data_IF_117558692344
#
_entry.id   IF_117558692344
#
_cell.length_a   1.000
_cell.length_b   1.000
_cell.length_c   1.000
_cell.angle_alpha   90.00
_cell.angle_beta   90.00
_cell.angle_gamma   90.00
#
_symmetry.space_group_name_H-M   'P 1'
#
loop_
_entity.id
_entity.type
_entity.pdbx_description
1 polymer ?
#
# COMPACT_ATOMS: atom_id res chain seq x y z
N UNK A 1 -13.47 39.04 -56.29
CA UNK A 1 -12.50 39.61 -57.05
C UNK A 1 -11.21 39.74 -56.42
N UNK A 2 -10.44 39.14 -57.16
CA UNK A 2 -9.95 38.47 -58.35
C UNK A 2 -8.56 37.62 -58.07
N UNK A 3 -8.37 36.33 -57.74
CA UNK A 3 -7.67 35.45 -59.07
C UNK A 3 -6.33 35.41 -59.77
N UNK A 4 -5.40 34.76 -59.56
CA UNK A 4 -4.73 34.49 -60.67
C UNK A 4 -3.68 33.49 -59.97
N UNK A 5 -4.30 31.92 -60.30
CA UNK A 5 -4.06 30.98 -61.55
C UNK A 5 -2.87 30.97 -61.40
N UNK A 6 -2.01 29.71 -61.71
CA UNK A 6 -1.60 29.14 -62.67
C UNK A 6 -0.76 27.54 -61.88
N UNK A 7 -0.52 26.44 -62.57
CA UNK A 7 0.10 25.71 -62.66
C UNK A 7 0.47 24.60 -63.69
N UNK A 8 1.36 23.43 -63.87
CA UNK A 8 1.55 22.67 -63.17
C UNK A 8 3.37 21.89 -63.19
N UNK A 9 3.68 20.91 -62.75
CA UNK A 9 3.96 19.51 -63.67
C UNK A 9 5.45 18.70 -62.76
N UNK A 10 5.04 17.73 -62.73
CA UNK A 10 5.98 16.33 -62.68
C UNK A 10 7.54 16.29 -61.82
N UNK A 11 7.15 15.47 -60.49
CA UNK A 11 7.53 14.23 -60.40
C UNK A 11 8.90 13.15 -61.11
N UNK A 12 10.16 13.16 -61.02
CA UNK A 12 10.39 11.46 -60.79
C UNK A 12 10.29 10.61 -59.59
N UNK A 13 9.85 9.64 -59.79
CA UNK A 13 10.06 8.51 -58.61
C UNK A 13 11.16 8.12 -58.45
N UNK A 14 11.71 7.89 -57.04
CA UNK A 14 12.28 6.39 -56.91
C UNK A 14 12.25 5.76 -55.28
N UNK A 15 11.79 4.46 -55.10
CA UNK A 15 12.07 3.05 -54.18
C UNK A 15 12.09 3.43 -52.85
N UNK A 16 11.07 2.67 -52.00
CA UNK A 16 11.29 2.06 -50.70
C UNK A 16 10.83 2.20 -49.86
N UNK A 17 10.28 0.95 -48.53
CA UNK A 17 9.24 0.99 -48.33
C UNK A 17 8.81 1.28 -46.91
N UNK A 18 7.44 1.97 -46.47
CA UNK A 18 7.11 1.93 -45.05
C UNK A 18 6.08 1.27 -44.39
N UNK A 19 6.51 0.62 -43.11
CA UNK A 19 5.63 -0.65 -42.76
C UNK A 19 4.48 0.43 -42.07
N UNK A 20 3.64 -0.13 -41.88
CA UNK A 20 2.34 0.46 -41.18
C UNK A 20 1.17 -0.36 -41.50
N UNK A 21 0.61 -0.45 -40.33
CA UNK A 21 -0.49 -2.11 -39.57
C UNK A 21 -2.04 -1.81 -40.35
N UNK A 22 -2.19 -3.25 -40.82
CA UNK A 22 -3.72 -3.66 -40.69
C UNK A 22 -4.65 -3.30 -40.16
N UNK A 23 -5.74 -2.33 -40.51
CA UNK A 23 -7.45 -2.90 -40.04
C UNK A 23 -8.07 -3.36 -41.33
N UNK A 24 -8.66 -4.39 -40.72
CA UNK A 24 -9.53 -5.25 -41.96
C UNK A 24 -10.82 -4.65 -41.71
N UNK A 25 -11.49 -4.37 -43.02
CA UNK A 25 -12.81 -3.73 -43.56
C UNK A 25 -13.83 -5.14 -43.76
N UNK A 26 -14.68 -5.13 -42.88
CA UNK A 26 -15.79 -6.31 -43.13
C UNK A 26 -16.55 -6.01 -44.18
N UNK A 27 -16.25 -6.84 -45.33
CA UNK A 27 -17.76 -7.16 -46.44
C UNK A 27 -17.65 -8.41 -46.69
N UNK A 28 -19.39 -8.45 -46.15
CA UNK A 28 -20.35 -9.62 -46.41
C UNK A 28 -20.14 -9.83 -48.28
N UNK A 29 -19.99 -11.32 -48.19
CA UNK A 29 -20.58 -12.43 -49.53
C UNK A 29 -21.43 -13.45 -48.87
N UNK A 30 -22.61 -13.17 -49.31
CA UNK A 30 -23.51 -14.63 -49.96
C UNK A 30 -23.54 -15.74 -49.33
N UNK A 31 -24.22 -16.49 -48.88
CA UNK A 31 -24.37 -18.20 -48.90
C UNK A 31 -24.91 -18.23 -50.26
N UNK A 32 -23.96 -18.99 -51.04
CA UNK A 32 -24.40 -20.40 -52.12
C UNK A 32 -22.93 -20.78 -52.23
N UNK A 33 -22.91 -22.53 -52.59
CA UNK A 33 -21.69 -22.78 -52.69
C UNK A 33 -20.57 -23.67 -51.88
N UNK A 34 -21.14 -24.76 -50.78
CA UNK A 34 -20.67 -25.53 -50.40
C UNK A 34 -20.81 -27.12 -50.83
N UNK A 35 -19.85 -27.27 -51.77
CA UNK A 35 -19.25 -28.61 -52.02
C UNK A 35 -19.73 -29.79 -51.60
N UNK A 36 -19.55 -30.49 -52.60
CA UNK A 36 -20.14 -31.84 -53.16
C UNK A 36 -19.27 -33.01 -52.33
N UNK A 37 -18.35 -32.49 -51.81
CA UNK A 37 -17.33 -33.71 -50.89
C UNK A 37 -17.97 -34.01 -49.07
N UNK A 38 -19.23 -33.12 -48.88
CA UNK A 38 -19.66 -33.52 -47.75
C UNK A 38 -20.83 -34.50 -48.10
N UNK A 39 -21.34 -34.58 -48.82
CA UNK A 39 -22.27 -35.77 -49.82
C UNK A 39 -21.36 -37.15 -49.41
N UNK A 40 -20.59 -37.25 -50.49
CA UNK A 40 -19.72 -38.39 -50.67
C UNK A 40 -18.91 -39.16 -48.80
N UNK A 41 -19.02 -38.07 -48.19
CA UNK A 41 -18.16 -38.82 -46.82
C UNK A 41 -20.15 -39.17 -45.76
N UNK A 42 -20.74 -38.92 -45.98
CA UNK A 42 -22.07 -39.07 -45.25
C UNK A 42 -22.32 -40.45 -45.71
N UNK A 43 -22.10 -40.84 -47.30
CA UNK A 43 -22.41 -42.38 -47.52
C UNK A 43 -21.69 -43.35 -47.17
N UNK A 44 -20.52 -43.06 -47.39
CA UNK A 44 -19.24 -44.30 -46.66
C UNK A 44 -19.53 -44.59 -45.60
N UNK A 45 -19.97 -43.24 -44.70
CA UNK A 45 -20.29 -43.02 -43.05
C UNK A 45 -21.31 -44.11 -42.60
N UNK A 46 -22.58 -44.69 -43.50
CA UNK A 46 -24.08 -44.57 -43.55
C UNK A 46 -23.79 -46.42 -43.87
N UNK A 47 -23.00 -46.60 -44.57
CA UNK A 47 -22.76 -48.00 -45.11
C UNK A 47 -21.95 -49.24 -43.79
N UNK A 48 -20.98 -48.80 -43.24
CA UNK A 48 -20.27 -49.09 -42.04
C UNK A 48 -20.97 -49.09 -40.92
N UNK A 49 -22.40 -48.39 -40.90
CA UNK A 49 -23.30 -48.34 -39.41
C UNK A 49 -24.16 -49.45 -39.83
N UNK A 50 -24.51 -50.14 -41.31
CA UNK A 50 -25.15 -50.80 -41.34
C UNK A 50 -24.23 -52.41 -41.06
N UNK A 51 -23.54 -52.62 -41.53
CA UNK A 51 -22.36 -53.61 -41.67
C UNK A 51 -22.34 -53.92 -40.14
N UNK A 52 -22.57 -53.07 -39.10
CA UNK A 52 -22.05 -53.54 -37.92
C UNK A 52 -23.32 -53.53 -37.14
N UNK A 53 -24.06 -53.35 -37.31
CA UNK A 53 -25.48 -53.75 -36.98
C UNK A 53 -26.05 -55.14 -37.37
N UNK A 54 -25.63 -55.78 -38.02
CA UNK A 54 -26.24 -57.26 -38.32
C UNK A 54 -25.33 -58.37 -37.61
N UNK A 55 -24.30 -58.25 -36.96
CA UNK A 55 -23.32 -59.47 -36.34
C UNK A 55 -22.97 -58.57 -35.13
N UNK A 56 -22.90 -57.76 -34.45
CA UNK A 56 -23.08 -57.42 -32.82
C UNK A 56 -23.71 -58.25 -32.00
N UNK A 57 -23.16 -59.06 -31.02
CA UNK A 57 -23.88 -59.50 -29.77
C UNK A 57 -24.83 -58.46 -29.48
N UNK A 58 -26.05 -58.59 -29.09
CA UNK A 58 -27.24 -58.17 -28.17
C UNK A 58 -26.33 -57.62 -26.66
N UNK A 59 -25.64 -56.46 -26.88
CA UNK A 59 -25.16 -55.96 -25.31
C UNK A 59 -26.97 -55.36 -25.50
N UNK A 60 -27.51 -56.69 -24.21
CA UNK A 60 -28.53 -55.74 -23.44
C UNK A 60 -27.73 -54.62 -22.45
N UNK A 61 -27.77 -53.31 -23.13
CA UNK A 61 -28.12 -52.29 -21.78
C UNK A 61 -29.33 -52.62 -20.93
N UNK A 62 -28.30 -53.70 -20.10
CA UNK A 62 -29.18 -53.56 -18.70
C UNK A 62 -29.04 -52.48 -18.09
N UNK A 63 -30.38 -51.29 -18.76
CA UNK A 63 -30.11 -49.89 -17.21
C UNK A 63 -30.06 -50.48 -16.19
N UNK A 64 -29.01 -50.14 -15.40
CA UNK A 64 -28.76 -50.43 -14.06
C UNK A 64 -29.53 -49.27 -13.62
N UNK A 65 -31.05 -50.04 -13.24
CA UNK A 65 -32.30 -49.82 -12.58
C UNK A 65 -31.74 -49.93 -10.87
N UNK A 66 -31.12 -49.04 -10.30
CA UNK A 66 -30.84 -49.17 -8.87
C UNK A 66 -32.14 -49.31 -8.30
N UNK A 67 -31.91 -50.48 -7.33
CA UNK A 67 -32.97 -51.00 -6.59
C UNK A 67 -33.35 -49.69 -5.95
N UNK A 68 -34.86 -49.78 -4.95
CA UNK A 68 -35.37 -48.46 -4.67
C UNK A 68 -34.37 -48.21 -3.12
N UNK A 69 -33.92 -49.35 -2.39
CA UNK A 69 -32.91 -49.29 -1.82
C UNK A 69 -31.58 -48.44 -1.86
N UNK A 70 -30.51 -49.13 -3.02
CA UNK A 70 -29.95 -48.22 -3.55
C UNK A 70 -29.79 -46.43 -3.88
N UNK A 71 -31.08 -46.48 -4.36
CA UNK A 71 -31.45 -44.44 -4.78
C UNK A 71 -31.44 -44.18 -3.01
N UNK A 72 -32.49 -44.66 -1.83
CA UNK A 72 -32.55 -44.72 -1.05
C UNK A 72 -30.87 -44.19 -0.03
N UNK A 73 -30.06 -44.85 0.08
CA UNK A 73 -28.59 -44.87 0.53
C UNK A 73 -28.01 -43.65 -0.37
N UNK A 74 -28.63 -43.68 -1.34
CA UNK A 74 -28.10 -42.40 -2.43
C UNK A 74 -28.45 -41.14 -2.17
N UNK A 75 -29.81 -40.92 -1.54
CA UNK A 75 -30.44 -39.85 -1.18
C UNK A 75 -29.51 -39.43 -0.13
N UNK A 76 -29.59 -40.32 1.04
CA UNK A 76 -29.09 -40.33 2.15
C UNK A 76 -27.38 -39.91 2.57
N UNK A 77 -27.20 -40.36 1.34
CA UNK A 77 -25.38 -39.96 1.25
C UNK A 77 -25.19 -38.30 0.42
N UNK A 78 -26.16 -38.27 -0.24
CA UNK A 78 -26.03 -36.67 -0.56
C UNK A 78 -26.43 -35.78 0.62
N UNK A 79 -27.79 -35.89 1.49
CA UNK A 79 -28.04 -35.20 2.47
C UNK A 79 -27.19 -35.39 3.52
N UNK A 80 -26.63 -36.17 3.59
CA UNK A 80 -25.63 -36.25 5.10
C UNK A 80 -23.73 -35.10 4.04
N UNK A 81 -23.84 -35.56 3.36
CA UNK A 81 -22.70 -34.30 2.63
C UNK A 81 -22.79 -33.01 2.46
N UNK A 82 -23.94 -32.56 2.05
CA UNK A 82 -24.92 -31.12 2.41
C UNK A 82 -24.72 -30.57 3.81
N UNK A 83 -25.11 -31.40 4.66
CA UNK A 83 -25.27 -31.29 5.96
C UNK A 83 -24.47 -30.81 6.50
N UNK A 84 -22.78 -31.92 6.41
CA UNK A 84 -21.76 -31.82 6.67
C UNK A 84 -20.96 -30.39 6.43
N UNK A 85 -21.32 -30.49 4.77
CA UNK A 85 -21.08 -28.98 4.24
C UNK A 85 -21.33 -27.64 4.39
N UNK A 86 -23.06 -27.52 5.08
CA UNK A 86 -23.49 -26.40 5.58
C UNK A 86 -22.81 -26.66 7.02
N UNK A 87 -22.40 -27.78 7.94
CA UNK A 87 -22.13 -26.99 8.77
C UNK A 87 -20.37 -26.67 9.22
N UNK A 88 -20.13 -27.20 7.89
CA UNK A 88 -18.22 -26.40 7.34
C UNK A 88 -18.82 -25.26 7.48
N UNK A 89 -19.76 -24.64 6.76
CA UNK A 89 -19.52 -23.36 6.20
C UNK A 89 -20.27 -22.48 7.33
N UNK A 90 -21.04 -23.30 8.49
CA UNK A 90 -21.49 -22.53 9.36
C UNK A 90 -20.47 -22.27 10.05
N UNK A 91 -19.15 -22.88 10.54
CA UNK A 91 -17.80 -22.46 11.13
C UNK A 91 -17.19 -22.13 10.28
N UNK A 92 -17.20 -21.42 9.09
CA UNK A 92 -16.42 -20.57 8.83
C UNK A 92 -16.07 -19.29 9.59
N UNK A 93 -14.99 -18.74 9.85
CA UNK A 93 -15.14 -17.52 10.28
C UNK A 93 -15.59 -16.50 9.43
N UNK A 94 -16.30 -15.48 10.13
CA UNK A 94 -17.33 -14.36 9.44
C UNK A 94 -17.28 -12.73 9.93
N UNK A 95 -17.05 -11.86 9.63
CA UNK A 95 -17.07 -10.26 10.61
C UNK A 95 -18.75 -10.55 10.92
N UNK A 96 -19.04 -10.33 12.47
CA UNK A 96 -20.17 -9.79 12.44
C UNK A 96 -20.34 -8.72 12.09
N UNK A 97 -21.99 -7.97 11.59
CA UNK A 97 -22.18 -6.52 11.34
C UNK A 97 -21.53 -5.73 11.90
N UNK A 98 -21.17 -5.38 12.82
CA UNK A 98 -21.07 -4.14 14.18
C UNK A 98 -19.34 -4.24 13.63
N UNK A 99 -18.60 -5.48 13.26
CA UNK A 99 -17.47 -5.60 13.08
C UNK A 99 -17.31 -4.56 11.46
N UNK A 100 -18.05 -5.25 11.00
CA UNK A 100 -18.21 -4.75 9.18
C UNK A 100 -18.83 -3.33 9.08
N UNK A 101 -19.13 -2.77 9.96
CA UNK A 101 -19.83 -1.57 10.32
C UNK A 101 -18.80 -0.64 10.75
N UNK A 102 -17.78 -1.15 11.42
CA UNK A 102 -16.88 -0.33 12.06
C UNK A 102 -15.70 -0.26 10.66
N UNK A 103 -15.27 -1.33 9.93
CA UNK A 103 -14.25 -1.24 9.21
C UNK A 103 -14.83 -0.56 8.36
N UNK A 104 -15.94 -0.34 7.49
CA UNK A 104 -16.27 0.26 6.69
C UNK A 104 -16.37 1.91 6.66
N UNK A 105 -16.54 2.20 7.89
CA UNK A 105 -16.17 3.72 8.38
C UNK A 105 -14.78 4.58 8.58
N UNK A 106 -14.12 2.81 9.10
CA UNK A 106 -12.79 3.93 8.92
C UNK A 106 -12.05 4.02 7.78
N UNK A 107 -12.23 3.12 6.64
CA UNK A 107 -11.96 3.10 5.00
C UNK A 107 -12.45 4.11 4.84
N UNK A 108 -13.84 4.42 4.73
CA UNK A 108 -14.12 5.92 4.27
C UNK A 108 -13.89 6.97 4.97
N UNK A 109 -13.29 6.86 6.40
CA UNK A 109 -12.94 7.97 7.16
C UNK A 109 -11.37 8.34 6.56
N UNK A 110 -10.36 6.85 6.29
CA UNK A 110 -9.26 7.48 5.54
C UNK A 110 -9.41 7.78 4.30
N UNK A 111 -10.53 7.20 3.32
CA UNK A 111 -10.51 8.02 1.85
C UNK A 111 -10.48 9.49 1.53
N UNK A 112 -11.79 9.59 2.67
CA UNK A 112 -12.18 11.12 3.04
C UNK A 112 -10.71 12.25 3.40
N UNK A 113 -9.93 11.71 4.37
CA UNK A 113 -8.71 12.47 4.58
C UNK A 113 -7.12 12.04 4.33
N UNK A 114 -7.33 11.27 3.34
CA UNK A 114 -5.99 10.65 2.65
C UNK A 114 -6.41 11.01 0.69
N UNK A 115 -5.96 12.17 0.38
CA UNK A 115 -5.84 12.22 -0.94
C UNK A 115 -4.44 11.40 -1.66
N UNK A 116 -4.71 10.60 -2.53
CA UNK A 116 -4.04 9.78 -3.34
C UNK A 116 -3.80 10.23 -4.24
N UNK A 117 -3.71 11.20 -4.85
CA UNK A 117 -3.40 11.97 -5.47
C UNK A 117 -2.35 13.19 -5.64
N UNK A 118 -2.65 13.76 -4.25
CA UNK A 118 -1.23 14.63 -3.69
C UNK A 118 -1.25 16.16 -4.07
N UNK A 119 -2.91 16.44 -4.67
CA UNK A 119 -3.08 17.51 -5.58
C UNK A 119 -2.98 19.02 -4.85
N UNK A 120 -3.16 18.71 -3.43
CA UNK A 120 -2.91 20.00 -2.11
C UNK A 120 -1.11 20.04 -1.89
N UNK A 121 -0.34 18.96 -2.57
CA UNK A 121 0.80 20.10 -2.15
C UNK A 121 1.44 20.66 -2.93
N UNK A 122 1.09 21.09 -4.06
CA UNK A 122 1.20 22.53 -4.39
C UNK A 122 1.26 24.09 -3.80
N UNK A 123 0.55 23.61 -2.91
CA UNK A 123 0.35 24.54 -1.98
C UNK A 123 1.22 25.24 -0.78
N UNK A 124 2.21 24.06 -0.69
CA UNK A 124 2.94 24.05 0.65
C UNK A 124 3.95 25.22 0.10
N UNK A 125 5.22 25.96 0.48
CA UNK A 125 6.49 26.29 0.35
C UNK A 125 7.25 25.41 -0.14
N UNK A 126 7.46 25.40 -1.43
CA UNK A 126 8.31 24.64 -2.02
C UNK A 126 9.59 23.69 -1.68
N UNK A 127 9.42 22.56 -1.85
CA UNK A 127 10.78 21.50 -1.39
C UNK A 127 12.03 22.68 -2.62
N UNK A 128 12.73 23.01 -1.17
CA UNK A 128 14.37 23.32 -1.68
C UNK A 128 15.40 22.57 -0.97
N UNK A 129 15.56 21.11 -2.04
CA UNK A 129 16.91 20.37 -2.25
C UNK A 129 18.15 21.10 -2.24
N UNK A 130 18.14 22.16 -2.54
CA UNK A 130 19.74 22.91 -2.50
C UNK A 130 20.52 23.29 -0.68
N UNK A 131 21.08 22.55 -0.09
CA UNK A 131 21.51 23.28 0.72
C UNK A 131 22.29 22.58 1.59
N UNK A 132 23.35 22.48 2.72
CA UNK A 132 24.39 22.28 3.24
C UNK A 132 23.18 20.78 3.99
N UNK A 133 24.20 19.96 3.75
CA UNK A 133 23.23 18.24 4.77
C UNK A 133 23.94 18.47 5.87
N UNK A 134 23.47 18.24 6.92
CA UNK A 134 23.93 18.30 8.36
C UNK A 134 24.79 17.59 8.59
N UNK A 135 25.87 18.10 9.61
CA UNK A 135 26.81 17.26 9.97
C UNK A 135 27.08 15.57 10.27
N UNK A 136 25.36 15.01 10.75
CA UNK A 136 25.35 13.51 10.76
C UNK A 136 25.09 13.30 9.41
N UNK A 137 24.72 13.60 8.54
CA UNK A 137 24.74 13.31 7.26
C UNK A 137 25.62 13.75 6.09
N UNK A 138 26.72 14.47 6.18
CA UNK A 138 27.72 15.19 5.56
C UNK A 138 28.35 13.32 6.01
N UNK A 139 28.57 12.94 6.98
CA UNK A 139 29.65 12.17 7.17
C UNK A 139 28.80 10.64 6.09
N UNK A 140 27.54 10.43 5.87
CA UNK A 140 26.89 9.49 5.28
C UNK A 140 27.41 10.02 3.40
N UNK A 141 27.87 10.80 3.32
CA UNK A 141 28.28 11.62 2.42
C UNK A 141 29.74 10.88 1.84
N UNK A 142 30.32 10.66 2.40
CA UNK A 142 31.42 9.79 1.45
C UNK A 142 31.65 8.41 1.23
N UNK A 143 30.69 7.71 0.90
CA UNK A 143 30.93 6.31 0.35
C UNK A 143 30.39 6.78 -0.59
N UNK A 144 30.63 7.10 -1.73
CA UNK A 144 30.06 7.06 -3.57
C UNK A 144 31.31 6.41 -4.22
N UNK A 145 31.29 4.99 -4.23
CA UNK A 145 31.45 3.65 -5.34
C UNK A 145 31.71 2.48 -5.79
N UNK A 146 31.00 1.89 -6.30
CA UNK A 146 30.40 0.77 -6.28
C UNK A 146 31.21 -0.52 -6.67
N UNK A 147 30.67 -2.03 -6.47
CA UNK A 147 30.71 -3.25 -7.55
C UNK A 147 32.38 -4.12 -7.59
N UNK A 148 32.12 -5.15 -7.11
CA UNK A 148 32.26 -6.82 -8.06
C UNK A 148 31.79 -7.46 -6.64
N UNK A 149 31.31 -8.74 -7.98
CA UNK A 149 31.31 -10.16 -7.40
C UNK A 149 30.08 -10.64 -7.37
N UNK A 150 29.90 -11.68 -8.11
CA UNK A 150 28.73 -12.61 -8.44
C UNK A 150 28.83 -14.12 -7.65
N UNK A 151 27.77 -14.98 -7.46
CA UNK A 151 27.53 -16.50 -7.59
C UNK A 151 27.80 -17.17 -6.49
N UNK A 152 26.48 -18.01 -6.13
CA UNK A 152 26.20 -19.04 -6.05
C UNK A 152 27.03 -19.95 -4.78
N UNK A 153 25.96 -20.64 -3.96
CA UNK A 153 26.03 -21.82 -3.58
C UNK A 153 24.95 -22.24 -2.61
N UNK A 154 24.21 -23.55 -2.96
CA UNK A 154 23.53 -23.79 -1.68
C UNK A 154 23.99 -24.85 -0.40
N UNK A 155 23.84 -24.64 0.80
CA UNK A 155 23.34 -25.89 1.41
C UNK A 155 23.83 -25.72 3.00
N UNK A 156 22.69 -26.18 4.01
CA UNK A 156 22.20 -26.44 5.23
C UNK A 156 22.55 -25.32 6.66
N UNK A 157 21.81 -25.11 6.91
CA UNK A 157 21.50 -25.81 8.54
C UNK A 157 20.83 -24.20 8.89
N UNK A 158 19.79 -24.87 10.11
CA UNK A 158 18.77 -23.71 10.61
C UNK A 158 19.06 -22.73 11.48
N UNK A 159 19.90 -21.23 11.55
CA UNK A 159 20.20 -20.10 12.55
C UNK A 159 19.57 -19.33 11.82
N UNK A 160 18.95 -18.60 12.84
CA UNK A 160 18.34 -17.45 12.54
C UNK A 160 18.76 -16.35 11.04
N UNK A 161 18.00 -16.46 10.29
CA UNK A 161 17.98 -16.23 9.05
C UNK A 161 17.46 -14.49 9.03
N UNK A 162 18.23 -13.74 10.20
CA UNK A 162 18.28 -12.19 10.37
C UNK A 162 18.74 -11.74 9.20
N UNK A 163 17.30 -11.36 7.70
CA UNK A 163 17.33 -10.31 6.99
C UNK A 163 17.61 -9.19 7.74
N UNK A 164 18.95 -8.52 8.19
CA UNK A 164 19.41 -7.80 8.07
C UNK A 164 19.37 -6.71 6.86
N UNK A 165 17.82 -6.07 6.51
CA UNK A 165 18.22 -5.41 5.47
C UNK A 165 19.78 -4.42 5.44
N UNK A 166 20.55 -4.60 4.48
CA UNK A 166 21.91 -4.08 4.97
C UNK A 166 21.48 -2.61 4.69
N UNK A 167 21.68 -1.86 5.17
CA UNK A 167 20.94 -0.33 5.55
C UNK A 167 22.41 0.23 4.74
N UNK A 168 23.71 -0.37 4.81
CA UNK A 168 24.88 -0.12 4.49
C UNK A 168 24.71 -0.52 2.34
N UNK A 169 24.17 -1.25 2.00
CA UNK A 169 23.38 -1.31 0.66
C UNK A 169 23.25 -0.29 -0.20
N UNK A 170 21.78 -0.33 0.57
CA UNK A 170 21.25 1.19 0.07
C UNK A 170 21.09 2.51 0.12
N UNK A 171 22.30 2.69 0.90
CA UNK A 171 23.26 3.50 1.23
C UNK A 171 24.46 2.96 0.48
N UNK A 172 24.79 2.73 -0.08
CA UNK A 172 25.60 1.99 -1.57
C UNK A 172 25.06 2.79 -2.80
N UNK A 173 23.77 2.67 -2.70
CA UNK A 173 23.31 3.10 -4.35
C UNK A 173 22.83 4.33 -4.65
N UNK A 174 22.84 5.61 -3.80
CA UNK A 174 22.83 7.10 -3.61
C UNK A 174 24.19 7.68 -4.14
N UNK A 175 24.96 7.39 -5.02
CA UNK A 175 26.68 7.01 -4.49
C UNK A 175 27.56 7.79 -5.63
N UNK A 176 27.01 8.61 -6.33
CA UNK A 176 27.76 9.48 -7.50
C UNK A 176 27.47 11.22 -7.43
N UNK A 177 28.39 11.83 -7.45
CA UNK A 177 28.64 13.39 -6.97
C UNK A 177 29.51 13.94 -6.18
N UNK A 178 30.48 14.60 -6.45
CA UNK A 178 31.76 14.96 -5.58
C UNK A 178 31.87 16.71 -5.84
N UNK A 179 32.16 17.78 -5.15
CA UNK A 179 32.88 18.14 -4.56
C UNK A 179 33.12 19.65 -4.46
N UNK A 180 33.55 20.66 -3.14
CA UNK A 180 34.66 21.69 -2.58
C UNK A 180 34.23 22.07 -1.19
N UNK A 181 35.28 22.20 -0.40
CA UNK A 181 35.23 23.07 0.33
C UNK A 181 35.53 24.77 0.71
N UNK A 182 34.54 26.07 0.74
CA UNK A 182 34.57 27.16 1.19
C UNK A 182 33.55 28.12 0.98
N UNK A 183 33.56 28.90 2.03
CA UNK A 183 32.77 29.63 2.35
C UNK A 183 31.09 29.92 3.08
N UNK A 184 31.34 30.41 4.44
CA UNK A 184 30.35 31.42 4.55
C UNK A 184 28.96 29.94 5.15
N UNK A 185 29.21 29.20 6.38
CA UNK A 185 28.60 28.13 6.77
C UNK A 185 27.05 28.21 7.91
N UNK A 186 26.53 29.85 7.81
CA UNK A 186 25.65 30.00 8.61
C UNK A 186 24.54 29.94 8.05
N UNK A 187 23.79 30.69 7.41
CA UNK A 187 22.05 31.22 6.62
C UNK A 187 21.54 29.85 5.92
N UNK A 188 21.70 28.83 5.37
CA UNK A 188 21.54 27.83 4.93
C UNK A 188 21.38 26.11 5.73
N UNK A 189 21.16 26.65 6.88
CA UNK A 189 21.11 25.00 7.22
C UNK A 189 19.79 23.92 7.27
N UNK A 190 18.82 24.24 7.17
CA UNK A 190 17.52 23.73 7.02
C UNK A 190 16.27 23.87 5.40
N UNK A 191 16.90 23.86 4.43
CA UNK A 191 16.25 23.95 3.24
C UNK A 191 14.80 23.75 3.22
N UNK A 192 14.49 22.29 3.84
CA UNK A 192 13.82 21.87 3.57
C UNK A 192 12.46 21.71 4.58
N UNK A 193 12.67 22.69 6.09
CA UNK A 193 12.37 23.00 7.07
C UNK A 193 10.54 23.28 6.86
N UNK A 194 10.66 24.77 5.77
CA UNK A 194 9.41 25.10 5.80
C UNK A 194 8.63 24.52 4.53
N UNK A 195 9.22 23.18 3.71
CA UNK A 195 7.99 22.40 2.83
C UNK A 195 7.72 21.34 4.15
N UNK A 196 8.42 20.51 4.59
CA UNK A 196 7.70 19.56 5.13
C UNK A 196 7.52 19.91 6.58
N UNK A 197 7.74 21.71 7.07
CA UNK A 197 6.59 21.78 8.43
C UNK A 197 5.06 21.75 7.56
N UNK A 198 4.74 22.63 6.58
CA UNK A 198 3.92 22.91 5.83
C UNK A 198 2.85 21.57 5.46
N UNK A 199 3.35 20.44 5.21
CA UNK A 199 3.56 18.99 4.61
C UNK A 199 3.16 18.23 5.91
N UNK A 200 3.52 18.34 7.62
CA UNK A 200 3.63 17.85 8.25
C UNK A 200 2.25 18.70 9.06
N UNK A 201 1.93 19.75 9.09
CA UNK A 201 0.94 19.87 9.19
C UNK A 201 -0.69 20.06 8.44
N UNK A 202 -0.23 19.88 7.13
CA UNK A 202 -1.37 19.36 6.48
C UNK A 202 -2.12 17.84 6.91
N UNK A 203 -1.10 17.22 7.14
CA UNK A 203 -1.37 15.88 7.44
C UNK A 203 -1.85 15.67 9.23
N UNK A 204 -1.30 16.56 9.75
CA UNK A 204 -1.86 16.64 11.30
C UNK A 204 -3.68 17.26 11.26
N UNK A 205 -3.24 18.26 10.18
CA UNK A 205 -5.14 18.59 10.01
C UNK A 205 -5.90 16.80 9.90
N UNK A 206 -5.14 16.33 8.30
CA UNK A 206 -6.00 14.90 7.95
C UNK A 206 -6.28 13.86 9.01
N UNK A 207 -5.13 13.89 9.96
CA UNK A 207 -5.50 13.17 11.24
C UNK A 207 -6.48 12.73 12.13
N UNK A 208 -6.16 14.65 12.18
CA UNK A 208 -7.66 15.35 13.24
C UNK A 208 -8.91 14.71 12.35
N UNK A 209 -8.74 14.99 11.11
CA UNK A 209 -10.30 14.50 10.37
C UNK A 209 -10.63 13.22 10.31
N UNK A 210 -9.94 12.39 10.46
CA UNK A 210 -9.97 10.81 10.35
C UNK A 210 -10.23 10.26 11.68
N UNK A 211 -9.62 11.06 12.76
CA UNK A 211 -9.83 10.65 14.37
C UNK A 211 -11.52 10.67 14.59
N UNK A 212 -12.05 11.87 14.12
CA UNK A 212 -13.48 12.79 13.96
C UNK A 212 -14.28 11.72 13.37
N UNK A 213 -13.89 10.83 12.56
CA UNK A 213 -14.89 9.54 12.30
C UNK A 213 -14.65 8.30 12.56
N UNK A 214 -13.91 8.04 13.42
CA UNK A 214 -13.97 7.02 14.21
C UNK A 214 -15.11 6.68 15.09
N UNK A 215 -15.55 5.60 14.90
CA UNK A 215 -16.54 5.49 16.08
C UNK A 215 -16.67 5.27 17.77
N UNK A 216 -17.06 6.50 18.24
CA UNK A 216 -16.93 6.67 19.42
C UNK A 216 -15.66 7.90 19.83
N UNK A 217 -14.95 8.24 19.11
CA UNK A 217 -13.88 8.90 18.97
C UNK A 217 -14.38 10.79 19.88
N UNK A 218 -15.43 10.94 18.86
CA UNK A 218 -16.49 12.48 19.05
C UNK A 218 -17.02 12.61 20.24
N UNK A 219 -17.44 10.80 21.20
CA UNK A 219 -18.14 11.20 22.17
C UNK A 219 -17.47 11.56 23.59
N UNK A 220 -16.23 11.41 23.57
CA UNK A 220 -15.08 11.85 24.59
C UNK A 220 -15.00 13.07 24.87
N UNK A 221 -14.49 13.30 26.01
CA UNK A 221 -13.91 14.77 25.90
C UNK A 221 -13.20 15.54 25.49
N UNK A 222 -13.23 16.61 25.11
CA UNK A 222 -12.46 17.27 24.25
C UNK A 222 -10.98 16.95 24.97
N UNK A 223 -10.65 17.19 26.21
CA UNK A 223 -9.79 16.97 26.79
C UNK A 223 -9.18 15.84 26.45
N UNK A 224 -9.98 14.32 26.27
CA UNK A 224 -9.25 13.33 25.79
C UNK A 224 -8.83 13.20 24.22
N UNK A 225 -9.83 14.22 23.65
CA UNK A 225 -9.70 14.00 21.91
C UNK A 225 -8.42 15.18 21.83
N UNK A 226 -7.69 16.18 22.52
CA UNK A 226 -6.79 16.65 22.60
C UNK A 226 -5.77 15.91 22.87
N UNK A 227 -5.79 14.99 24.01
CA UNK A 227 -4.40 14.12 24.34
C UNK A 227 -4.44 12.89 23.57
N UNK A 228 -4.87 12.56 22.86
CA UNK A 228 -5.01 11.26 22.10
C UNK A 228 -4.23 12.04 20.85
N UNK A 229 -5.05 12.71 20.13
CA UNK A 229 -4.41 14.03 18.76
C UNK A 229 -2.33 14.20 19.49
N UNK A 230 -2.71 14.38 20.37
CA UNK A 230 -1.37 15.62 20.53
C UNK A 230 -0.08 14.56 20.52
N UNK A 231 -0.57 13.34 21.35
CA UNK A 231 0.41 12.33 21.61
C UNK A 231 0.75 10.52 20.50
N UNK A 232 -0.25 10.75 19.85
CA UNK A 232 -0.54 10.09 18.59
C UNK A 232 -0.09 10.32 16.95
N UNK A 233 -0.91 12.13 16.63
CA UNK A 233 -0.20 12.94 15.41
C UNK A 233 0.93 11.93 14.59
N UNK A 234 2.44 12.27 15.32
CA UNK A 234 3.14 11.79 14.42
C UNK A 234 3.20 10.08 14.27
N UNK A 235 2.89 9.49 14.97
CA UNK A 235 2.94 7.87 14.48
C UNK A 235 1.46 8.00 13.63
N UNK A 236 0.90 8.10 14.32
CA UNK A 236 -0.76 8.21 12.58
C UNK A 236 -0.08 8.45 11.34
N UNK A 237 0.66 9.79 11.29
CA UNK A 237 1.47 10.82 10.13
C UNK A 237 2.58 9.32 9.77
N UNK A 238 3.25 8.75 10.78
CA UNK A 238 4.23 7.44 9.89
C UNK A 238 3.39 6.34 9.48
N UNK A 239 2.84 6.07 10.22
CA UNK A 239 1.49 4.48 9.51
C UNK A 239 1.52 5.25 8.29
N UNK A 240 0.58 6.54 7.84
CA UNK A 240 -0.39 6.61 6.89
C UNK A 240 0.63 7.16 5.49
N UNK A 241 1.81 7.50 5.67
CA UNK A 241 3.37 7.39 4.60
C UNK A 241 3.71 6.41 4.36
N UNK A 242 3.10 5.68 4.56
CA UNK A 242 3.56 3.81 4.36
C UNK A 242 3.08 3.31 2.95
N UNK A 243 1.79 4.12 3.15
CA UNK A 243 1.19 4.02 1.53
C UNK A 243 1.95 4.66 0.23
N UNK A 244 2.67 5.87 0.72
CA UNK A 244 3.57 6.69 -0.59
C UNK A 244 4.70 5.84 -0.20
N UNK A 245 5.23 5.40 0.66
CA UNK A 245 6.77 4.60 0.47
C UNK A 245 7.28 3.51 -0.11
N UNK A 246 7.80 3.27 -1.11
CA UNK A 246 8.60 2.35 -1.84
C UNK A 246 9.65 1.49 -1.61
N UNK A 247 9.53 0.61 -1.79
CA UNK A 247 10.79 -0.59 -1.68
C UNK A 247 11.99 -0.61 -2.52
N UNK A 248 11.61 -0.44 -3.88
CA UNK A 248 12.14 0.09 -4.96
C UNK A 248 13.53 1.10 -4.57
N UNK A 249 13.45 2.04 -4.11
CA UNK A 249 13.83 3.23 -4.20
C UNK A 249 14.35 4.19 -2.60
N UNK A 250 13.51 3.32 -1.57
CA UNK A 250 13.30 3.91 0.08
C UNK A 250 13.12 4.89 0.00
N UNK A 251 11.77 5.36 -0.84
CA UNK A 251 11.63 6.68 -0.82
C UNK A 251 10.06 6.66 -0.70
N UNK A 252 9.57 8.19 0.07
CA UNK A 252 8.29 8.50 0.12
C UNK A 252 7.64 9.21 -1.42
N UNK A 253 6.84 8.29 -2.22
CA UNK A 253 6.48 9.16 -3.53
C UNK A 253 4.68 9.79 -3.75
N UNK A 254 4.94 10.88 -3.46
CA UNK A 254 3.23 11.73 -3.16
C UNK A 254 3.14 12.27 -4.74
N UNK A 255 2.94 12.25 -5.56
CA UNK A 255 3.12 11.90 -7.17
C UNK A 255 4.13 12.54 -7.74
N UNK A 256 4.19 13.67 -8.24
CA UNK A 256 5.05 13.98 -9.26
C UNK A 256 6.80 13.61 -8.95
N UNK A 257 8.13 14.28 -9.18
CA UNK A 257 9.31 13.63 -8.52
C UNK A 257 9.73 15.30 -7.65
N UNK A 258 9.06 16.33 -7.84
CA UNK A 258 8.92 17.53 -6.90
C UNK A 258 8.64 16.97 -5.49
N UNK A 259 7.60 16.00 -5.36
CA UNK A 259 7.16 15.48 -3.66
C UNK A 259 7.65 14.16 -3.98
N UNK A 260 8.85 13.74 -4.44
CA UNK A 260 9.28 12.64 -3.88
C UNK A 260 10.59 13.05 -2.52
N UNK A 261 10.40 12.48 -1.46
CA UNK A 261 11.29 12.61 -0.14
C UNK A 261 12.26 11.62 -0.16
N UNK A 262 13.83 11.74 -0.02
CA UNK A 262 14.15 10.38 0.84
C UNK A 262 14.80 11.10 1.30
N UNK A 263 15.75 10.17 2.53
CA UNK A 263 16.24 10.30 4.05
C UNK A 263 17.18 11.44 3.68
N UNK A 264 17.56 11.88 2.93
CA UNK A 264 18.38 13.37 2.68
C UNK A 264 17.59 14.89 2.35
N UNK A 265 16.60 14.42 2.02
CA UNK A 265 15.44 15.46 2.06
C UNK A 265 15.09 16.15 3.14
N UNK A 266 14.79 14.63 4.28
CA UNK A 266 13.96 14.65 5.76
C UNK A 266 15.42 15.13 6.45
N UNK A 267 16.69 15.02 6.43
CA UNK A 267 17.81 15.60 7.22
C UNK A 267 17.95 17.35 7.19
N UNK A 268 17.62 17.81 5.74
CA UNK A 268 17.80 19.10 5.21
C UNK A 268 16.51 20.01 6.22
N UNK A 269 15.54 19.32 6.95
CA UNK A 269 14.88 20.10 7.68
C UNK A 269 15.01 19.72 9.13
N UNK A 270 16.38 18.98 9.55
CA UNK A 270 16.81 19.28 10.83
C UNK A 270 16.38 17.89 11.58
N UNK A 271 16.18 16.63 10.81
CA UNK A 271 16.04 15.55 11.69
C UNK A 271 17.76 14.89 11.03
N UNK A 272 17.78 13.59 12.47
CA UNK A 272 19.10 12.81 12.05
C UNK A 272 18.81 11.58 11.69
N UNK A 273 20.29 10.90 11.28
CA UNK A 273 20.21 9.36 11.29
C UNK A 273 19.70 8.61 12.46
N UNK A 274 19.75 9.24 13.81
CA UNK A 274 18.89 8.42 14.93
C UNK A 274 17.04 8.37 15.09
N UNK A 275 16.66 9.11 13.82
CA UNK A 275 15.13 9.16 14.24
C UNK A 275 15.09 8.77 12.71
N UNK A 276 15.77 8.87 11.57
CA UNK A 276 15.38 8.21 10.27
C UNK A 276 15.74 6.99 9.70
N UNK A 277 16.79 6.24 10.64
CA UNK A 277 16.89 5.04 9.68
C UNK A 277 16.33 3.80 10.93
N UNK A 278 15.79 4.19 12.11
CA UNK A 278 14.54 3.31 12.56
C UNK A 278 13.05 3.68 11.77
N UNK A 279 13.40 4.47 11.58
CA UNK A 279 12.02 5.11 10.54
C UNK A 279 11.88 4.50 9.12
N UNK A 280 13.01 4.37 8.43
CA UNK A 280 12.64 3.54 7.32
C UNK A 280 12.88 2.20 7.40
N UNK A 281 13.63 1.94 8.34
CA UNK A 281 13.37 -0.01 9.10
C UNK A 281 11.79 -0.33 9.32
N UNK A 282 11.26 0.95 10.12
CA UNK A 282 9.43 0.46 10.09
C UNK A 282 8.85 0.58 9.27
N UNK A 283 9.48 1.48 8.10
CA UNK A 283 8.10 1.39 6.94
C UNK A 283 8.83 0.71 5.73
N UNK A 284 9.77 0.02 6.19
CA UNK A 284 10.09 -1.32 4.99
C UNK A 284 9.45 -2.43 5.94
N UNK A 285 9.43 -2.51 7.40
CA UNK A 285 8.94 -3.34 7.99
C UNK A 285 7.54 -3.83 7.83
N UNK A 286 6.94 -2.67 7.84
CA UNK A 286 5.38 -2.14 7.66
C UNK A 286 4.71 -2.81 6.23
N UNK A 287 5.73 -2.43 5.28
CA UNK A 287 5.11 -2.12 3.67
C UNK A 287 5.53 -4.09 3.25
N UNK A 288 6.17 -4.95 4.05
CA UNK A 288 6.36 -5.96 3.84
C UNK A 288 5.31 -7.01 4.63
N UNK A 289 4.42 -6.27 5.66
CA UNK A 289 3.19 -7.02 6.09
C UNK A 289 2.08 -6.74 5.14
N UNK A 290 2.22 -6.37 4.02
CA UNK A 290 1.50 -6.48 2.57
C UNK A 290 -0.10 -6.45 3.13
N UNK A 291 -0.31 -5.31 4.14
CA UNK A 291 -1.48 -5.02 4.94
C UNK A 291 -2.28 -4.89 4.26
N UNK A 292 -3.57 -5.47 4.19
CA UNK A 292 -4.97 -4.76 3.26
C UNK A 292 -5.36 -2.97 4.08
N UNK A 293 -5.99 -2.61 3.02
CA UNK A 293 -6.44 -1.36 3.46
C UNK A 293 -7.19 -1.04 4.56
N UNK A 294 -8.01 -1.91 4.99
CA UNK A 294 -8.88 -2.11 6.38
C UNK A 294 -8.08 -2.84 7.03
N UNK A 295 -6.75 -3.27 7.12
CA UNK A 295 -5.94 -3.43 8.64
C UNK A 295 -5.05 -2.61 8.38
N UNK A 296 -5.10 -1.80 7.55
CA UNK A 296 -4.05 -0.34 8.22
C UNK A 296 -5.08 0.25 8.70
N UNK A 297 -6.05 1.01 8.29
CA UNK A 297 -7.00 1.76 9.16
C UNK A 297 -6.93 1.59 10.09
N UNK A 298 -7.65 0.26 10.30
CA UNK A 298 -7.63 -0.57 11.75
C UNK A 298 -6.55 0.06 12.94
N UNK A 299 -5.29 -0.35 12.11
CA UNK A 299 -3.62 -0.30 12.83
C UNK A 299 -3.55 1.29 13.27
N UNK A 300 -4.29 2.11 12.47
CA UNK A 300 -4.81 3.45 12.85
C UNK A 300 -5.46 3.88 13.93
N UNK A 301 -6.57 3.34 13.84
CA UNK A 301 -7.44 3.51 14.86
C UNK A 301 -7.06 2.83 15.84
N UNK A 302 -6.21 2.20 16.41
CA UNK A 302 -5.96 1.35 17.42
C UNK A 302 -4.89 2.51 17.92
N UNK A 303 -3.72 2.88 17.49
CA UNK A 303 -2.71 3.73 17.52
C UNK A 303 -3.36 4.95 18.17
N UNK A 304 -4.32 5.65 17.79
CA UNK A 304 -4.78 6.55 17.84
C UNK A 304 -5.65 6.43 19.25
N UNK A 305 -6.55 5.39 19.58
CA UNK A 305 -7.19 5.23 20.61
C UNK A 305 -6.51 4.48 21.86
N UNK A 306 -5.22 4.77 21.79
CA UNK A 306 -4.02 4.29 23.24
C UNK A 306 -4.72 4.97 24.58
N UNK A 307 -5.03 4.12 25.42
CA UNK A 307 -5.63 4.54 26.77
C UNK A 307 -4.40 5.29 27.44
N UNK A 308 -2.98 4.45 27.17
CA UNK A 308 -1.80 4.81 27.67
C UNK A 308 -1.75 6.08 27.56
N UNK A 309 -1.78 7.44 27.18
CA UNK A 309 -1.61 8.19 26.62
C UNK A 309 -1.26 9.29 27.52
N UNK A 310 -0.07 10.23 27.83
CA UNK A 310 0.16 11.29 28.79
C UNK A 310 -1.43 12.44 28.68
N UNK A 311 -1.99 12.94 29.60
CA UNK A 311 -3.41 13.55 29.84
C UNK A 311 -4.39 12.89 29.43
N UNK A 312 -4.62 11.69 29.26
CA UNK A 312 -5.87 11.16 29.18
C UNK A 312 -6.32 10.92 30.51
N UNK A 313 -7.91 11.17 30.64
CA UNK A 313 -8.41 11.16 31.47
C UNK A 313 -9.86 9.71 31.55
N UNK A 314 -10.23 9.42 30.60
CA UNK A 314 -11.07 8.25 31.02
C UNK A 314 -10.49 6.87 29.93
N UNK A 315 -9.53 6.80 31.05
CA UNK A 315 -8.64 5.54 30.24
C UNK A 315 -9.95 4.37 30.31
N UNK A 316 -10.28 3.67 30.83
CA UNK A 316 -11.41 2.43 30.59
C UNK A 316 -12.52 2.64 29.82
N UNK A 317 -13.03 3.85 28.97
CA UNK A 317 -13.75 4.08 27.83
C UNK A 317 -12.76 3.81 26.60
N UNK A 318 -11.76 4.60 26.29
CA UNK A 318 -10.93 4.57 25.48
C UNK A 318 -9.87 2.50 25.24
N UNK A 319 -9.87 2.13 26.19
CA UNK A 319 -9.32 0.81 26.35
C UNK A 319 -10.57 0.18 25.80
N UNK A 320 -11.77 0.36 26.30
CA UNK A 320 -13.06 -0.51 25.56
C UNK A 320 -12.98 -0.28 23.82
N UNK A 321 -12.98 1.26 23.39
CA UNK A 321 -13.18 1.62 22.14
C UNK A 321 -11.82 0.29 21.48
N UNK A 322 -10.23 0.62 21.86
CA UNK A 322 -9.55 0.00 21.61
C UNK A 322 -9.92 -1.30 21.34
N UNK A 323 -10.22 -2.07 22.26
CA UNK A 323 -10.33 -3.54 22.71
C UNK A 323 -11.09 -3.60 21.30
N UNK A 324 -12.44 -3.21 21.07
CA UNK A 324 -13.30 -3.50 19.74
C UNK A 324 -12.60 -3.41 18.59
N UNK A 325 -11.83 -2.51 18.37
CA UNK A 325 -11.17 -2.02 17.19
C UNK A 325 -10.18 -3.35 17.29
N UNK A 326 -9.18 -3.92 18.12
CA UNK A 326 -8.15 -4.76 18.43
C UNK A 326 -9.12 -6.41 18.21
N UNK A 327 -10.25 -6.46 18.31
CA UNK A 327 -11.40 -7.69 18.07
C UNK A 327 -11.39 -7.70 16.35
N UNK A 328 -11.98 -6.27 16.08
CA UNK A 328 -12.58 -6.36 14.56
C UNK A 328 -11.25 -6.55 14.03
N UNK A 329 -9.88 -6.66 14.15
CA UNK A 329 -8.91 -6.67 13.59
C UNK A 329 -7.86 -7.94 13.29
N UNK A 330 -8.35 -8.55 14.52
CA UNK A 330 -7.72 -9.88 14.35
C UNK A 330 -9.31 -10.91 13.66
N UNK A 331 -10.27 -10.72 13.70
CA UNK A 331 -11.09 -11.06 13.16
C UNK A 331 -11.33 -11.29 11.83
N UNK A 332 -10.80 -10.23 11.04
CA UNK A 332 -10.43 -9.29 10.15
C UNK A 332 -9.69 -10.18 8.90
N UNK A 333 -8.23 -9.98 9.83
CA UNK A 333 -7.13 -10.98 9.81
C UNK A 333 -7.60 -12.63 9.11
N UNK A 334 -8.46 -13.18 10.50
CA UNK A 334 -8.87 -14.36 10.28
C UNK A 334 -9.32 -15.18 9.17
N UNK A 335 -10.36 -14.00 8.76
CA UNK A 335 -11.41 -14.10 7.81
C UNK A 335 -11.15 -14.03 6.32
N UNK A 336 -9.85 -12.68 6.37
CA UNK A 336 -9.84 -12.29 5.03
C UNK A 336 -7.86 -12.53 4.21
N UNK A 337 -7.17 -12.26 5.49
CA UNK A 337 -5.79 -12.84 5.39
C UNK A 337 -5.60 -13.82 5.02
N UNK A 338 -5.14 -14.95 3.89
CA UNK A 338 -4.63 -16.00 4.04
C UNK A 338 -3.28 -15.95 4.52
N UNK A 339 -3.06 -17.27 5.39
CA UNK A 339 -0.83 -17.48 6.38
C UNK A 339 -1.17 -16.24 6.93
N UNK A 340 -2.30 -14.77 7.14
CA UNK A 340 -1.88 -14.11 8.76
C UNK A 340 -1.61 -14.69 10.23
N UNK A 341 -1.57 -15.71 10.28
CA UNK A 341 -1.51 -16.31 11.70
C UNK A 341 -0.89 -15.53 12.61
N UNK A 342 0.38 -15.04 12.16
CA UNK A 342 0.78 -13.99 13.19
C UNK A 342 1.27 -12.58 12.63
N UNK A 343 0.10 -12.20 11.76
CA UNK A 343 0.00 -11.26 11.11
C UNK A 343 -0.51 -9.78 12.87
N UNK A 344 -1.78 -10.19 13.09
CA UNK A 344 -1.77 -9.56 14.35
C UNK A 344 -0.59 -9.16 15.27
N UNK A 345 0.52 -9.89 15.75
CA UNK A 345 1.24 -9.55 16.32
C UNK A 345 2.33 -9.25 16.13
N UNK A 346 2.71 -9.43 14.53
CA UNK A 346 3.19 -8.16 13.61
C UNK A 346 3.12 -6.61 14.31
N UNK A 347 1.53 -6.98 13.57
CA UNK A 347 1.15 -5.27 13.59
C UNK A 347 1.06 -4.79 15.03
N UNK A 348 0.83 -5.78 16.06
CA UNK A 348 0.87 -5.22 17.42
C UNK A 348 2.73 -4.60 17.98
N UNK A 349 3.11 -5.44 17.18
CA UNK A 349 5.04 -5.18 17.42
C UNK A 349 5.05 -3.40 16.57
N UNK A 350 4.78 -3.30 15.46
CA UNK A 350 4.86 -1.79 14.82
C UNK A 350 4.42 -1.11 15.69
N UNK A 351 3.22 -1.01 16.41
CA UNK A 351 3.02 -0.11 17.30
C UNK A 351 3.74 0.11 18.73
N UNK A 352 4.18 -0.77 18.74
CA UNK A 352 5.59 -0.79 20.16
C UNK A 352 6.45 0.29 18.96
N UNK A 353 7.37 0.22 18.23
CA UNK A 353 8.01 0.32 16.76
C UNK A 353 7.73 1.80 17.13
N UNK A 354 6.12 1.81 16.60
CA UNK A 354 5.92 3.25 16.78
C UNK A 354 6.32 4.62 18.23
N UNK A 355 6.16 3.92 19.25
CA UNK A 355 6.18 4.69 20.25
C UNK A 355 7.96 5.21 20.60
N UNK A 356 8.91 4.36 20.45
CA UNK A 356 10.25 4.81 20.31
C UNK A 356 10.25 5.76 19.19
N UNK A 357 10.30 5.67 17.97
CA UNK A 357 10.34 6.69 17.07
C UNK A 357 9.41 7.35 17.62
N UNK A 358 8.68 8.06 18.34
CA UNK A 358 7.66 9.37 18.47
C UNK A 358 8.41 10.31 19.84
N UNK A 359 8.49 9.41 20.76
CA UNK A 359 10.10 9.83 21.48
C UNK A 359 11.72 10.16 20.85
N UNK A 360 12.28 9.70 19.33
CA UNK A 360 13.27 10.24 19.31
C UNK A 360 12.50 11.63 18.69
N UNK A 361 11.53 11.17 17.98
CA UNK A 361 10.76 12.70 17.47
C UNK A 361 10.52 13.36 18.19
N UNK A 362 10.16 13.58 19.30
CA UNK A 362 10.36 13.99 20.27
C UNK A 362 11.09 14.90 20.45
N UNK A 363 12.40 14.57 21.19
CA UNK A 363 13.74 14.82 21.44
C UNK A 363 14.08 15.62 20.31
N UNK A 364 14.26 14.96 19.06
CA UNK A 364 14.83 16.12 18.07
C UNK A 364 13.52 17.53 17.76
N UNK A 365 12.67 16.94 17.57
CA UNK A 365 11.58 17.95 17.47
C UNK A 365 11.58 19.53 18.70
N UNK A 366 11.67 19.44 20.02
CA UNK A 366 12.26 19.83 21.15
C UNK A 366 13.73 20.39 20.46
N UNK A 367 14.60 19.96 20.18
CA UNK A 367 15.72 20.75 20.21
C UNK A 367 16.29 21.82 19.13
N UNK A 368 15.03 21.32 17.95
CA UNK A 368 14.20 21.99 16.41
C UNK A 368 13.71 23.29 17.23
N UNK A 369 12.59 22.88 17.87
CA UNK A 369 11.36 24.17 18.09
C UNK A 369 12.39 25.22 19.12
N UNK A 370 13.76 24.95 20.48
CA UNK A 370 14.17 25.64 21.22
C UNK A 370 15.13 26.69 20.60
N UNK A 371 14.49 26.53 18.90
CA UNK A 371 15.95 27.84 17.97
C UNK A 371 15.29 28.47 17.34
N UNK A 372 14.79 30.18 18.10
CA UNK A 372 13.32 30.75 17.08
C UNK A 372 13.85 30.84 15.90
N UNK A 373 14.61 30.92 15.34
CA UNK A 373 15.50 30.73 13.99
C UNK A 373 14.53 29.73 12.45
N UNK A 374 14.43 28.33 13.48
CA UNK A 374 13.62 27.51 13.28
C UNK A 374 12.13 27.04 13.52
N UNK A 375 11.82 27.69 14.89
CA UNK A 375 10.18 27.58 14.84
C UNK A 375 9.41 28.73 14.71
N UNK A 376 10.06 29.35 14.20
CA UNK A 376 9.69 30.82 13.11
C UNK A 376 9.20 29.73 11.91
N UNK A 377 9.47 29.18 11.69
CA UNK A 377 9.30 28.65 10.22
C UNK A 377 8.26 27.38 10.00
N UNK A 378 7.92 27.03 11.61
CA UNK A 378 7.00 26.24 11.88
C UNK A 378 5.65 26.68 11.67
N UNK A 379 4.68 26.01 11.51
CA UNK A 379 3.22 26.46 11.77
C UNK A 379 2.45 26.35 12.83
N UNK A 380 1.75 27.28 13.15
CA UNK A 380 1.21 26.83 14.54
C UNK A 380 0.69 26.01 15.24
N UNK A 381 -0.33 25.30 13.99
CA UNK A 381 -0.42 24.17 14.36
C UNK A 381 0.79 22.60 14.81
N UNK A 382 1.83 23.24 14.33
CA UNK A 382 2.58 22.05 14.56
C UNK A 382 3.19 22.68 15.38
N UNK A 383 2.89 23.97 15.90
CA UNK A 383 3.62 24.20 17.67
C UNK A 383 2.47 23.62 18.45
N UNK A 384 1.20 23.73 17.97
CA UNK A 384 0.30 23.32 19.34
C UNK A 384 0.51 22.00 19.71
N UNK A 385 0.37 20.93 18.33
CA UNK A 385 0.19 19.41 18.43
C UNK A 385 1.38 18.99 19.14
N UNK A 386 2.33 19.66 18.74
CA UNK A 386 3.87 18.90 19.18
C UNK A 386 4.12 19.81 20.35
N UNK A 387 3.98 20.86 20.98
CA UNK A 387 4.49 21.25 21.42
C UNK A 387 4.26 20.80 23.20
N UNK A 388 4.82 21.29 24.28
CA UNK A 388 4.92 20.44 25.77
C UNK A 388 3.50 21.28 26.86
N UNK A 389 3.04 22.44 25.92
CA UNK A 389 2.01 23.00 26.70
C UNK A 389 0.56 22.01 26.63
N UNK A 390 0.50 21.64 27.77
CA UNK A 390 -1.01 21.07 28.05
C UNK A 390 -1.94 21.74 28.25
N UNK A 391 -3.24 22.30 28.19
CA UNK A 391 -4.42 22.49 27.94
C UNK A 391 -4.85 21.84 29.68
#
# INVERSE_FOLDING_TARGET
DETTLASPENVPTDNSPSVRPSRLVVSEFSQKDVNPMRTAMNNYCGEYKTLKQRNAPRRVEVAFILTDEEVQRKKEMILKRKEEEAAREAMRPRLNEEQARMISCLVEAHHKTYDASYSDFSRFRPPVREGPVTRSASRAASLHSLSDASSDSFNHSPESVDTKMNFSNLLMMYQDGASSPDSSEEDTKLSMLPHLADLVSYSIQKVIGFAKMIPGFRDLTAEDQIALLKSSAIEIIMLRSNQSFSLEDMSWSCGGPDFKYCINDVTKAGHTLELLEPLVKFQVGLKKLNLHEEEHVLLMAICLLSPDRPGVQDHARIEQLQDRLSEALQAYIRVNHPGGRLLYAKMIQKLADLRSLNEEHSKQYRSLSFQPEHSMQLTPLVLEVFGSEVS
#
